data_IF_030903597638
#
_entry.id   IF_030903597638
#
_cell.length_a   1.000
_cell.length_b   1.000
_cell.length_c   1.000
_cell.angle_alpha   90.00
_cell.angle_beta   90.00
_cell.angle_gamma   90.00
#
_symmetry.space_group_name_H-M   'P 1'
#
loop_
_entity.id
_entity.type
_entity.pdbx_description
1 polymer ?
#
# COMPACT_ATOMS: atom_id res chain seq x y z
N UNK A 1 -5.03 -10.82 4.22
CA UNK A 1 -6.58 -11.23 5.03
C UNK A 1 -7.18 -9.94 5.17
N UNK A 2 -6.66 -8.63 5.62
CA UNK A 2 -7.15 -7.41 6.49
C UNK A 2 -7.99 -6.60 5.84
N UNK A 3 -7.95 -6.22 4.59
CA UNK A 3 -8.78 -6.13 3.62
C UNK A 3 -9.94 -6.67 3.34
N UNK A 4 -9.88 -7.72 3.34
CA UNK A 4 -11.13 -9.18 2.95
C UNK A 4 -12.07 -9.25 4.32
N UNK A 5 -11.20 -8.68 5.58
CA UNK A 5 -12.01 -8.83 6.33
C UNK A 5 -12.80 -7.64 7.05
N UNK A 6 -11.74 -6.34 6.40
CA UNK A 6 -12.75 -5.19 6.72
C UNK A 6 -13.72 -4.69 5.60
N UNK A 7 -13.88 -5.80 4.39
CA UNK A 7 -15.12 -5.65 3.14
C UNK A 7 -15.91 -6.93 3.83
N UNK A 8 -16.24 -7.52 4.99
CA UNK A 8 -17.19 -8.05 5.69
C UNK A 8 -17.09 -9.54 5.38
N UNK A 9 -15.87 -10.12 4.74
CA UNK A 9 -15.96 -11.67 3.81
C UNK A 9 -14.53 -11.81 3.70
N UNK A 10 -14.03 -12.66 4.64
CA UNK A 10 -12.46 -12.97 5.28
C UNK A 10 -12.02 -14.31 3.65
N UNK A 11 -12.55 -14.72 3.46
CA UNK A 11 -12.43 -15.72 2.41
C UNK A 11 -12.50 -15.23 1.15
N UNK A 12 -12.94 -13.45 1.29
CA UNK A 12 -12.70 -13.08 0.01
C UNK A 12 -11.60 -12.37 -0.43
N UNK A 13 -10.48 -13.14 0.06
CA UNK A 13 -8.67 -12.43 -0.45
C UNK A 13 -9.02 -12.61 -1.81
N UNK A 14 -8.58 -13.36 -2.56
CA UNK A 14 -8.13 -13.66 -3.89
C UNK A 14 -9.64 -12.30 -4.40
N UNK A 15 -10.58 -12.19 -4.60
CA UNK A 15 -11.58 -11.15 -5.09
C UNK A 15 -10.97 -9.54 -5.04
N UNK A 16 -10.55 -9.62 -3.48
CA UNK A 16 -9.82 -8.05 -3.63
C UNK A 16 -8.76 -8.06 -3.92
N UNK A 17 -7.74 -8.80 -4.26
CA UNK A 17 -6.38 -8.99 -4.67
C UNK A 17 -6.93 -8.35 -6.02
N UNK A 18 -7.98 -9.28 -7.11
CA UNK A 18 -8.23 -8.57 -8.21
C UNK A 18 -8.60 -7.46 -8.32
N UNK A 19 -9.63 -7.02 -7.17
CA UNK A 19 -10.44 -5.35 -7.55
C UNK A 19 -8.97 -4.27 -7.07
N UNK A 20 -8.57 -4.73 -6.30
CA UNK A 20 -7.15 -3.66 -5.78
C UNK A 20 -6.48 -3.90 -7.36
N UNK A 21 -5.95 -4.77 -7.51
CA UNK A 21 -4.82 -4.63 -8.86
C UNK A 21 -5.64 -3.76 -10.04
N UNK A 22 -7.55 -3.93 -10.12
CA UNK A 22 -7.33 -3.05 -11.44
C UNK A 22 -8.40 -2.11 -11.03
N UNK A 23 -8.42 -1.15 -9.86
CA UNK A 23 -8.45 -0.02 -9.36
C UNK A 23 -8.03 1.15 -11.08
N UNK A 24 -8.91 2.01 -11.66
CA UNK A 24 -8.49 2.94 -12.61
C UNK A 24 -8.00 4.14 -11.65
N UNK A 25 -8.58 4.25 -10.42
CA UNK A 25 -8.50 5.87 -10.23
C UNK A 25 -6.85 5.21 -9.00
N UNK A 26 -5.74 5.06 -9.11
CA UNK A 26 -4.55 5.08 -8.52
C UNK A 26 -4.49 6.10 -7.75
N UNK A 27 -3.79 6.26 -6.91
CA UNK A 27 -2.89 6.92 -5.74
C UNK A 27 -4.01 7.60 -5.01
N UNK A 28 -4.83 8.35 -5.63
CA UNK A 28 -6.16 8.65 -5.08
C UNK A 28 -7.20 7.73 -4.10
N UNK A 29 -7.10 6.72 -4.61
CA UNK A 29 -7.73 5.26 -3.86
C UNK A 29 -6.46 4.48 -3.84
N UNK A 30 -5.88 4.27 -2.29
CA UNK A 30 -4.27 4.08 -1.65
C UNK A 30 -4.13 2.69 -2.00
N UNK A 31 -4.84 2.20 -3.43
CA UNK A 31 -4.65 0.47 -3.67
C UNK A 31 -3.16 0.00 -3.50
N UNK A 32 -2.27 0.89 -3.93
CA UNK A 32 -0.62 0.55 -3.37
C UNK A 32 0.06 0.07 -2.06
N UNK A 33 -1.04 0.77 -1.01
CA UNK A 33 -0.54 0.41 0.36
C UNK A 33 -1.19 -0.74 0.63
N UNK A 34 -1.65 -1.92 -0.23
CA UNK A 34 -2.18 -3.27 0.03
C UNK A 34 -1.03 -4.39 -0.99
N UNK A 35 -0.29 -4.58 0.31
CA UNK A 35 0.92 -5.66 0.36
C UNK A 35 0.00 -7.37 0.70
N UNK A 36 1.03 -8.41 -0.03
CA UNK A 36 0.67 -9.16 0.84
C UNK A 36 1.31 -9.83 1.67
N UNK A 37 1.09 -10.77 2.82
CA UNK A 37 1.03 -10.67 4.47
C UNK A 37 2.49 -11.53 4.63
N UNK A 38 2.86 -11.76 3.26
CA UNK A 38 4.63 -12.22 3.37
C UNK A 38 5.40 -11.33 2.97
N UNK A 39 4.98 -9.88 2.91
CA UNK A 39 5.73 -8.57 2.92
C UNK A 39 5.92 -8.38 1.22
N UNK A 40 5.44 -8.92 0.55
CA UNK A 40 5.65 -9.08 -1.25
C UNK A 40 4.68 -7.76 -1.23
N UNK A 41 5.26 -6.83 -2.39
CA UNK A 41 4.49 -5.93 -2.62
C UNK A 41 3.00 -6.47 -3.99
N UNK A 42 3.35 -7.65 -4.64
CA UNK A 42 2.46 -8.15 -5.29
C UNK A 42 1.89 -7.13 -6.22
N UNK A 43 1.12 -7.54 -7.31
CA UNK A 43 0.49 -6.37 -8.67
C UNK A 43 -0.29 -5.20 -8.50
N UNK A 44 0.42 -4.47 -9.48
CA UNK A 44 -0.26 -3.04 -9.43
C UNK A 44 -0.55 -2.88 -10.55
N UNK A 45 -1.73 -2.14 -11.43
CA UNK A 45 -2.05 -1.86 -12.84
C UNK A 45 -1.46 -1.07 -13.69
N UNK A 46 -0.64 -0.28 -12.87
CA UNK A 46 0.81 0.68 -13.71
C UNK A 46 2.14 0.18 -13.17
N UNK A 47 1.42 -1.11 -12.52
CA UNK A 47 3.44 -2.16 -12.70
C UNK A 47 4.00 -1.80 -11.28
N UNK A 48 4.90 -2.78 -11.04
CA UNK A 48 5.56 -2.98 -9.49
C UNK A 48 6.58 -1.79 -9.56
N UNK A 49 6.90 -1.23 -10.49
CA UNK A 49 8.07 -0.29 -10.14
C UNK A 49 7.45 1.15 -9.72
N UNK A 50 6.59 1.44 -9.97
CA UNK A 50 5.67 2.29 -9.73
C UNK A 50 5.17 2.07 -8.47
N UNK A 51 4.45 1.41 -7.97
CA UNK A 51 3.59 1.14 -6.44
C UNK A 51 5.35 0.85 -5.51
N UNK A 52 6.14 0.62 -5.64
CA UNK A 52 7.63 0.15 -5.17
C UNK A 52 8.13 1.97 -4.63
N UNK A 53 8.16 2.51 -5.67
CA UNK A 53 8.59 4.21 -5.99
C UNK A 53 7.55 4.86 -4.83
N UNK A 54 6.04 4.76 -4.92
CA UNK A 54 5.42 5.17 -4.18
C UNK A 54 5.61 5.30 -2.58
N UNK A 55 5.55 3.85 -2.24
CA UNK A 55 5.27 3.40 -1.17
C UNK A 55 6.74 3.60 -0.38
N UNK A 56 8.10 3.79 -1.28
CA UNK A 56 9.35 4.39 -1.00
C UNK A 56 9.28 5.62 -0.30
N UNK A 57 8.71 6.61 -1.45
CA UNK A 57 8.49 8.06 -0.86
C UNK A 57 7.88 8.28 0.04
N UNK A 58 6.19 7.68 0.51
CA UNK A 58 5.67 7.87 1.74
C UNK A 58 6.43 7.28 2.99
N UNK A 59 7.44 6.21 3.08
CA UNK A 59 7.67 5.81 4.16
C UNK A 59 8.96 6.63 4.59
N UNK A 60 9.72 7.34 3.19
CA UNK A 60 10.58 8.59 3.30
C UNK A 60 10.20 10.00 3.86
N UNK A 61 9.05 9.92 3.68
CA UNK A 61 8.27 11.16 4.13
C UNK A 61 7.65 11.03 5.64
N UNK A 62 7.59 9.94 6.35
CA UNK A 62 6.94 9.11 7.65
C UNK A 62 8.71 9.42 8.46
N UNK A 63 9.85 8.74 7.64
CA UNK A 63 10.69 9.42 8.83
C UNK A 63 11.30 10.65 8.53
N UNK A 64 11.18 11.13 7.66
CA UNK A 64 11.22 13.06 8.14
C UNK A 64 10.41 13.11 8.98
N UNK A 65 9.08 13.16 8.99
CA UNK A 65 8.30 13.24 10.31
C UNK A 65 8.78 13.29 11.34
N UNK A 66 9.01 11.39 11.22
CA UNK A 66 9.47 10.84 13.11
C UNK A 66 10.78 11.82 13.34
N UNK A 67 11.45 11.92 12.74
CA UNK A 67 12.89 13.07 13.11
C UNK A 67 12.43 14.18 13.29
N UNK A 68 11.69 15.20 12.91
CA UNK A 68 11.03 16.32 13.06
C UNK A 68 10.68 16.43 14.40
N UNK A 69 9.89 15.37 15.00
CA UNK A 69 8.71 15.19 16.20
C UNK A 69 10.07 15.23 17.10
N UNK A 70 11.01 14.22 16.75
CA UNK A 70 11.60 13.88 18.14
C UNK A 70 13.11 15.20 18.06
N UNK A 71 12.91 16.25 17.43
CA UNK A 71 13.66 16.87 17.60
C UNK A 71 15.73 16.92 17.13
N UNK A 72 15.35 15.87 16.19
CA UNK A 72 16.80 15.10 15.54
C UNK A 72 17.06 15.77 14.17
N UNK A 73 16.07 16.24 13.71
CA UNK A 73 16.64 17.48 12.67
C UNK A 73 17.23 18.11 12.62
N UNK A 74 18.43 17.90 12.29
CA UNK A 74 19.70 19.03 12.86
C UNK A 74 19.76 19.80 11.59
#
# INVERSE_FOLDING_TARGET
>A
GDVAQLAGNPKAVRAVGTAVSRNPIAYLIPCHRVIRQTGGFGQYRWGSTRKKAILGWEAAQRYQKSMAVEGLAS
#
